data_IF_803268557234
#
_entry.id   IF_803268557234
#
_cell.length_a   1.000
_cell.length_b   1.000
_cell.length_c   1.000
_cell.angle_alpha   90.00
_cell.angle_beta   90.00
_cell.angle_gamma   90.00
#
_symmetry.space_group_name_H-M   'P 1'
#
loop_
_entity.id
_entity.type
_entity.pdbx_description
1 polymer ?
#
# COMPACT_ATOMS: atom_id res chain seq x y z
N UNK A 1 67.52 -6.30 78.19
CA UNK A 1 66.26 -5.31 77.25
C UNK A 1 67.10 -5.79 75.65
N UNK A 2 65.52 -6.86 75.53
CA UNK A 2 65.37 -8.02 74.87
C UNK A 2 65.37 -6.57 73.48
N UNK A 3 65.79 -7.32 72.48
CA UNK A 3 65.35 -6.48 70.73
C UNK A 3 64.47 -7.98 70.59
N UNK A 4 63.51 -6.80 70.09
CA UNK A 4 62.01 -7.50 69.47
C UNK A 4 62.27 -7.08 68.17
N UNK A 5 62.53 -8.54 67.02
CA UNK A 5 62.20 -8.85 65.87
C UNK A 5 61.02 -8.90 65.68
N UNK A 6 60.43 -7.44 64.72
CA UNK A 6 59.21 -7.19 63.95
C UNK A 6 59.47 -7.53 62.50
N UNK A 7 58.97 -8.58 61.81
CA UNK A 7 58.70 -9.24 60.48
C UNK A 7 57.78 -8.36 59.90
N UNK A 8 57.61 -7.50 58.47
CA UNK A 8 56.43 -7.25 58.05
C UNK A 8 56.73 -8.30 56.72
N UNK A 9 55.51 -9.00 56.81
CA UNK A 9 55.29 -9.81 55.44
C UNK A 9 53.82 -9.85 55.12
N UNK A 10 53.56 -9.59 54.07
CA UNK A 10 51.97 -9.84 52.84
C UNK A 10 50.59 -9.38 53.73
N UNK A 11 50.15 -8.52 52.88
CA UNK A 11 49.96 -8.31 51.60
C UNK A 11 48.38 -9.19 51.20
N UNK A 12 47.08 -9.24 50.97
CA UNK A 12 46.28 -9.65 50.76
C UNK A 12 45.48 -8.73 49.94
N UNK A 13 45.41 -8.53 49.21
CA UNK A 13 44.65 -8.07 47.96
C UNK A 13 42.88 -9.02 48.32
N UNK A 14 41.97 -7.84 48.33
CA UNK A 14 40.90 -8.13 47.92
C UNK A 14 40.51 -7.98 46.50
N UNK A 15 39.98 -9.15 46.08
CA UNK A 15 39.47 -9.28 44.71
C UNK A 15 37.90 -8.93 45.14
N UNK A 16 37.94 -7.92 44.39
CA UNK A 16 36.61 -7.61 44.17
C UNK A 16 35.57 -8.42 42.61
N UNK A 17 35.03 -8.96 42.95
CA UNK A 17 34.29 -10.10 42.23
C UNK A 17 33.12 -9.55 41.82
N UNK A 18 33.09 -8.75 40.25
CA UNK A 18 32.19 -7.95 39.94
C UNK A 18 31.20 -9.32 39.03
N UNK A 19 30.12 -9.34 39.79
CA UNK A 19 29.00 -9.51 39.10
C UNK A 19 28.65 -9.11 37.75
N UNK A 20 29.19 -9.50 37.07
CA UNK A 20 28.52 -9.40 35.22
C UNK A 20 26.88 -9.55 35.48
N UNK A 21 26.12 -9.18 35.74
CA UNK A 21 24.70 -9.27 35.32
C UNK A 21 24.90 -9.42 33.72
N UNK A 22 24.19 -10.47 33.64
CA UNK A 22 24.00 -11.26 32.39
C UNK A 22 22.73 -10.36 31.71
N UNK A 23 23.01 -9.83 30.54
CA UNK A 23 22.44 -8.81 30.09
C UNK A 23 21.20 -9.66 29.60
N UNK A 24 19.95 -9.73 30.24
CA UNK A 24 18.65 -10.36 29.59
C UNK A 24 18.42 -9.69 28.56
N UNK A 25 18.89 -10.74 27.26
CA UNK A 25 18.00 -9.96 26.29
C UNK A 25 16.63 -10.07 26.03
N UNK A 26 15.85 -9.20 25.61
CA UNK A 26 14.86 -8.75 25.64
C UNK A 26 14.16 -9.78 24.83
N UNK A 27 13.28 -10.50 25.45
CA UNK A 27 12.13 -11.61 24.64
C UNK A 27 11.99 -11.19 23.30
N UNK A 28 12.73 -11.63 21.96
CA UNK A 28 12.55 -11.21 20.46
C UNK A 28 10.50 -11.52 20.55
N UNK A 29 10.05 -10.17 20.07
CA UNK A 29 8.81 -10.45 20.02
C UNK A 29 8.37 -11.65 18.97
N UNK A 30 7.48 -12.63 19.01
CA UNK A 30 6.79 -13.38 17.89
C UNK A 30 6.86 -12.73 16.97
N UNK A 31 7.68 -13.50 15.26
CA UNK A 31 7.14 -12.68 14.41
C UNK A 31 5.58 -12.21 14.01
N UNK A 32 5.30 -11.08 13.08
CA UNK A 32 4.14 -10.97 12.83
C UNK A 32 3.66 -12.05 12.11
N UNK A 33 2.25 -12.39 12.68
CA UNK A 33 1.13 -13.36 11.90
C UNK A 33 1.22 -13.00 10.79
N UNK A 34 1.37 -13.62 9.95
CA UNK A 34 0.82 -13.80 8.32
C UNK A 34 -0.23 -13.66 8.10
N UNK A 35 -0.43 -12.36 7.11
CA UNK A 35 -2.03 -12.44 6.52
C UNK A 35 -1.89 -12.66 5.47
N UNK A 36 -2.86 -13.79 5.24
CA UNK A 36 -3.27 -14.40 3.96
C UNK A 36 -4.10 -13.58 3.31
N UNK A 37 -3.86 -13.29 1.62
CA UNK A 37 -5.16 -13.07 0.84
C UNK A 37 -5.64 -14.03 0.15
N UNK A 38 -6.64 -13.79 -0.74
CA UNK A 38 -7.26 -14.86 -1.62
C UNK A 38 -7.61 -14.36 -3.26
N UNK A 39 -7.38 -15.19 -3.86
CA UNK A 39 -7.41 -14.99 -5.52
C UNK A 39 -8.92 -14.74 -6.06
N UNK A 40 -9.01 -13.99 -7.04
CA UNK A 40 -10.53 -13.62 -7.18
C UNK A 40 -11.21 -15.04 -7.62
N UNK A 41 -11.29 -16.43 -7.67
CA UNK A 41 -11.74 -17.46 -7.34
C UNK A 41 -11.84 -18.29 -5.68
N UNK A 42 -11.36 -16.99 -5.01
CA UNK A 42 -11.96 -17.42 -3.62
C UNK A 42 -10.60 -18.44 -2.73
N UNK A 43 -9.89 -19.06 -3.87
CA UNK A 43 -8.65 -20.00 -3.42
C UNK A 43 -7.73 -18.86 -2.69
N UNK A 44 -7.12 -19.25 -1.09
CA UNK A 44 -5.93 -18.92 -0.61
C UNK A 44 -4.45 -18.38 -1.89
N UNK A 45 -3.78 -17.37 -1.98
CA UNK A 45 -2.69 -17.29 -3.04
C UNK A 45 -1.64 -17.65 -2.34
N UNK A 46 -1.13 -18.60 -2.62
CA UNK A 46 0.32 -19.57 -2.38
C UNK A 46 1.16 -18.74 -1.67
N UNK A 47 1.42 -17.36 -1.85
CA UNK A 47 2.19 -16.46 -1.27
C UNK A 47 1.27 -15.23 -0.35
N UNK A 48 1.25 -14.85 0.58
CA UNK A 48 0.79 -13.70 0.96
C UNK A 48 1.01 -12.35 0.83
N UNK A 49 0.38 -11.43 0.51
CA UNK A 49 -0.02 -10.07 0.05
C UNK A 49 0.60 -9.42 0.35
N UNK A 50 1.71 -8.63 0.17
CA UNK A 50 2.72 -7.70 0.69
C UNK A 50 1.75 -6.48 1.48
N UNK A 51 0.76 -6.41 1.01
CA UNK A 51 -0.29 -4.90 1.26
C UNK A 51 -1.47 -5.19 1.17
N UNK A 52 -2.46 -3.84 1.43
CA UNK A 52 -3.34 -3.20 0.93
C UNK A 52 -3.31 -1.85 0.84
N UNK A 53 -4.51 -1.55 -0.11
CA UNK A 53 -4.82 -0.78 -0.43
C UNK A 53 -6.19 -0.54 0.72
N UNK A 54 -6.30 0.46 1.30
CA UNK A 54 -7.19 0.33 2.54
C UNK A 54 -8.40 1.60 2.06
N UNK A 55 -8.12 2.51 1.80
CA UNK A 55 -9.24 3.51 0.54
C UNK A 55 -8.09 4.16 -0.42
N UNK A 56 -8.92 4.66 -1.38
CA UNK A 56 -9.30 6.13 -2.12
C UNK A 56 -9.61 6.86 -1.76
N UNK A 57 -9.05 8.01 -1.14
CA UNK A 57 -9.69 9.40 -0.48
C UNK A 57 -9.62 10.26 -1.63
N UNK A 58 -11.31 10.50 -2.10
CA UNK A 58 -11.22 11.57 -3.29
C UNK A 58 -11.33 13.19 -2.45
N UNK A 59 -10.96 13.95 -3.15
CA UNK A 59 -10.82 15.58 -2.57
C UNK A 59 -11.39 16.18 -3.73
N UNK A 60 -12.17 17.84 -3.11
CA UNK A 60 -12.51 18.53 -3.69
C UNK A 60 -11.20 19.52 -4.39
N UNK A 61 -11.92 20.76 -5.39
CA UNK A 61 -11.06 21.47 -5.64
C UNK A 61 -11.06 22.95 -4.52
N UNK A 62 -11.39 22.75 -3.13
CA UNK A 62 -10.87 23.26 -1.97
C UNK A 62 -10.52 22.48 -0.83
N UNK A 63 -9.91 21.43 -1.16
CA UNK A 63 -9.40 20.27 -0.54
C UNK A 63 -10.12 19.05 0.38
N UNK A 64 -11.03 19.70 0.28
CA UNK A 64 -12.10 19.03 1.54
C UNK A 64 -12.61 17.92 0.63
N UNK A 65 -12.84 16.58 1.77
CA UNK A 65 -12.97 15.15 0.95
C UNK A 65 -14.67 15.03 0.56
N UNK A 66 -14.48 14.79 -0.57
CA UNK A 66 -15.60 14.38 -0.98
C UNK A 66 -16.41 12.80 -0.93
N UNK A 67 -15.11 12.29 -0.65
CA UNK A 67 -15.46 10.35 -0.37
C UNK A 67 -14.41 9.68 -0.64
N UNK A 68 -14.42 8.53 -0.07
CA UNK A 68 -13.89 7.46 0.41
C UNK A 68 -14.16 6.03 -0.60
N UNK A 69 -13.71 5.45 -1.01
CA UNK A 69 -13.72 4.13 -1.49
C UNK A 69 -12.93 3.12 -0.57
N UNK A 70 -13.39 1.79 -0.36
CA UNK A 70 -12.91 1.06 0.23
C UNK A 70 -13.07 -0.21 -0.58
N UNK A 71 -12.11 -1.76 0.11
CA UNK A 71 -12.90 -2.55 -1.00
C UNK A 71 -14.19 -3.42 -0.39
N UNK A 72 -14.71 -2.74 0.52
CA UNK A 72 -16.16 -3.23 1.30
C UNK A 72 -17.37 -2.25 0.67
N UNK A 73 -16.58 -1.19 -0.08
CA UNK A 73 -17.64 0.04 -0.59
C UNK A 73 -17.01 0.51 -1.80
N UNK A 74 -17.26 0.54 -2.67
CA UNK A 74 -16.32 0.17 -4.01
C UNK A 74 -17.11 1.58 -5.09
N UNK A 75 -18.36 2.03 -4.44
CA UNK A 75 -19.21 3.24 -4.79
C UNK A 75 -18.48 4.86 -4.84
N UNK A 76 -18.77 5.58 -5.51
CA UNK A 76 -18.24 6.64 -5.35
C UNK A 76 -19.14 8.00 -6.48
N UNK A 77 -19.61 8.86 -5.80
CA UNK A 77 -20.45 10.04 -6.48
C UNK A 77 -19.42 10.96 -6.96
N UNK A 78 -18.98 11.76 -7.93
CA UNK A 78 -18.11 12.54 -8.43
C UNK A 78 -18.74 13.56 -8.94
N UNK A 79 -19.04 14.71 -7.90
CA UNK A 79 -19.70 16.07 -8.56
C UNK A 79 -18.63 16.83 -9.72
N UNK A 80 -18.89 17.32 -10.46
CA UNK A 80 -18.62 18.16 -11.36
C UNK A 80 -17.57 19.26 -11.13
N UNK A 81 -18.98 19.98 -10.22
CA UNK A 81 -18.89 21.35 -9.25
C UNK A 81 -17.33 21.12 -8.03
N UNK A 82 -17.40 19.98 -7.95
CA UNK A 82 -16.18 19.99 -7.00
C UNK A 82 -14.63 19.64 -7.75
N UNK A 83 -14.75 18.80 -9.10
CA UNK A 83 -13.43 18.29 -9.44
C UNK A 83 -12.36 19.83 -9.45
N UNK A 84 -11.25 19.29 -9.58
CA UNK A 84 -9.89 20.33 -9.80
C UNK A 84 -10.10 21.24 -11.05
N UNK A 85 -10.07 20.22 -12.12
CA UNK A 85 -10.30 20.18 -13.27
C UNK A 85 -11.78 19.76 -14.10
N UNK A 86 -12.36 20.90 -14.93
CA UNK A 86 -13.20 20.35 -15.75
C UNK A 86 -13.23 20.96 -16.94
N UNK A 87 -13.35 20.54 -18.05
CA UNK A 87 -13.39 20.63 -19.27
C UNK A 87 -14.59 19.96 -20.14
N UNK A 88 -15.02 20.75 -20.87
CA UNK A 88 -16.17 20.46 -21.25
C UNK A 88 -16.16 21.15 -22.93
N UNK A 89 -16.36 19.91 -24.14
CA UNK A 89 -15.74 20.56 -25.38
C UNK A 89 -17.44 19.66 -25.82
N UNK A 90 -18.59 20.36 -26.40
CA UNK A 90 -19.59 20.10 -26.71
C UNK A 90 -20.50 19.25 -25.85
N UNK A 91 -20.88 18.08 -25.91
CA UNK A 91 -21.49 17.12 -25.22
C UNK A 91 -20.68 16.12 -24.42
N UNK A 92 -19.19 16.21 -24.57
CA UNK A 92 -17.92 15.67 -23.64
C UNK A 92 -17.20 16.50 -22.73
N UNK A 93 -17.00 15.85 -21.93
CA UNK A 93 -16.00 16.77 -20.54
C UNK A 93 -15.25 15.73 -20.38
N UNK A 94 -14.37 16.10 -19.81
CA UNK A 94 -12.86 15.57 -18.82
C UNK A 94 -12.98 16.44 -17.34
N UNK A 95 -13.47 15.99 -16.25
CA UNK A 95 -12.77 15.99 -14.80
C UNK A 95 -11.90 15.20 -13.92
N UNK A 96 -10.91 16.23 -13.21
CA UNK A 96 -9.97 15.71 -12.57
C UNK A 96 -10.05 16.17 -11.33
N UNK A 97 -9.67 14.73 -10.46
CA UNK A 97 -9.67 14.92 -8.98
C UNK A 97 -8.40 14.60 -8.44
N UNK A 98 -7.48 15.34 -7.16
CA UNK A 98 -6.59 14.55 -6.43
C UNK A 98 -7.21 13.20 -5.71
N UNK A 99 -6.66 12.50 -5.87
CA UNK A 99 -7.21 11.17 -4.92
C UNK A 99 -5.92 10.76 -4.05
N UNK A 100 -6.51 10.82 -2.68
CA UNK A 100 -4.76 9.91 -1.98
C UNK A 100 -5.38 8.24 -1.37
N UNK A 101 -4.57 7.52 -1.83
CA UNK A 101 -4.30 6.42 -1.56
C UNK A 101 -3.53 6.06 -0.18
N UNK A 102 -4.45 5.39 0.48
CA UNK A 102 -4.13 4.97 1.78
C UNK A 102 -3.42 2.92 1.46
N UNK A 103 -2.29 2.83 1.84
CA UNK A 103 -1.86 1.76 1.77
C UNK A 103 -1.11 1.19 2.92
N UNK A 104 -1.44 -0.08 3.59
CA UNK A 104 -0.63 -0.79 4.42
C UNK A 104 -0.06 -1.61 4.44
N UNK A 105 1.59 -2.01 4.76
CA UNK A 105 1.90 -3.13 4.73
C UNK A 105 1.47 -4.30 5.35
N UNK A 106 1.23 -5.39 5.08
CA UNK A 106 0.74 -6.62 5.90
C UNK A 106 1.40 -7.48 6.21
N UNK A 107 2.72 -7.65 5.33
CA UNK A 107 3.51 -9.02 5.51
C UNK A 107 5.06 -8.13 4.95
N UNK A 108 6.03 -9.15 5.22
CA UNK A 108 7.61 -8.91 4.33
C UNK A 108 7.47 -9.93 3.02
N UNK A 109 8.24 -8.81 2.14
CA UNK A 109 8.41 -9.87 1.06
C UNK A 109 8.66 -11.16 0.97
N UNK A 110 7.71 -12.02 -0.07
CA UNK A 110 7.65 -12.81 -0.52
C UNK A 110 9.30 -13.56 -0.99
N UNK A 111 9.35 -12.71 -2.02
CA UNK A 111 10.10 -13.08 -3.22
C UNK A 111 11.28 -11.28 -2.92
N UNK A 112 12.60 -11.73 -3.59
CA UNK A 112 13.39 -10.13 -3.25
C UNK A 112 13.22 -9.61 -4.35
N UNK A 113 12.71 -7.97 -4.55
CA UNK A 113 12.47 -7.56 -5.10
C UNK A 113 13.45 -6.58 -5.60
N UNK A 114 13.20 -6.46 -7.14
CA UNK A 114 14.73 -6.08 -7.95
C UNK A 114 14.35 -4.38 -8.01
N UNK A 115 13.04 -4.33 -8.66
CA UNK A 115 12.73 -2.91 -9.23
C UNK A 115 11.93 -1.73 -8.55
N UNK A 116 11.27 -2.59 -6.97
CA UNK A 116 10.65 -1.40 -6.24
C UNK A 116 8.92 -1.78 -6.77
N UNK A 117 7.60 -1.42 -6.29
CA UNK A 117 6.23 -1.17 -6.61
C UNK A 117 5.95 -0.13 -6.58
N UNK A 118 4.78 -0.47 -8.29
CA UNK A 118 4.43 0.72 -8.81
C UNK A 118 3.07 0.62 -8.29
N UNK A 119 2.24 1.86 -7.99
CA UNK A 119 1.10 2.04 -7.91
C UNK A 119 0.07 2.32 -9.35
N UNK A 120 -0.47 1.18 -9.84
CA UNK A 120 -1.03 1.32 -11.39
C UNK A 120 -2.78 1.49 -11.01
N UNK A 121 -3.41 1.62 -12.48
CA UNK A 121 -4.82 1.81 -12.27
C UNK A 121 -5.33 1.13 -13.77
N UNK A 122 -6.59 0.41 -13.59
CA UNK A 122 -6.93 0.17 -15.23
C UNK A 122 -8.25 0.61 -15.23
N UNK A 123 -9.27 0.46 -16.63
CA UNK A 123 -10.10 1.13 -17.13
C UNK A 123 -11.11 0.21 -16.85
N UNK A 124 -11.48 -0.57 -16.28
CA UNK A 124 -12.40 -1.78 -15.76
C UNK A 124 -11.69 -2.63 -14.46
N UNK A 125 -12.84 -2.85 -13.96
CA UNK A 125 -12.75 -3.61 -12.28
C UNK A 125 -12.53 -5.18 -12.18
N UNK A 126 -12.54 -5.59 -13.40
CA UNK A 126 -11.51 -6.36 -13.50
C UNK A 126 -10.61 -6.79 -14.82
N UNK A 127 -9.29 -6.47 -14.32
CA UNK A 127 -8.48 -5.89 -15.34
C UNK A 127 -7.56 -7.70 -15.68
N UNK A 128 -7.62 -7.84 -17.33
CA UNK A 128 -6.61 -9.06 -17.42
C UNK A 128 -5.13 -8.39 -17.51
N UNK A 129 -4.44 -9.61 -17.91
CA UNK A 129 -3.07 -8.78 -17.78
C UNK A 129 -2.51 -8.09 -19.46
N UNK A 130 -3.95 -8.03 -20.27
CA UNK A 130 -3.52 -7.55 -21.62
C UNK A 130 -4.17 -5.91 -21.44
N UNK A 131 -4.61 -5.96 -20.57
CA UNK A 131 -5.61 -4.60 -20.43
C UNK A 131 -4.51 -3.69 -20.02
N UNK A 132 -4.41 -2.15 -20.42
CA UNK A 132 -4.01 -0.94 -20.16
C UNK A 132 -3.58 -0.57 -18.71
N UNK A 133 -2.45 -0.82 -18.60
CA UNK A 133 -2.12 -0.67 -16.87
C UNK A 133 -1.36 0.39 -16.72
N UNK A 134 -1.42 1.50 -17.32
CA UNK A 134 -0.51 3.01 -16.99
C UNK A 134 -0.12 3.42 -15.54
N UNK A 135 0.91 3.57 -14.99
CA UNK A 135 1.67 3.79 -13.34
C UNK A 135 1.35 5.35 -13.37
N UNK A 136 0.73 5.17 -12.09
CA UNK A 136 0.46 6.25 -11.27
C UNK A 136 1.83 6.72 -10.71
N UNK A 137 2.54 5.78 -10.17
CA UNK A 137 3.60 6.01 -8.99
C UNK A 137 4.80 5.34 -9.18
N UNK A 138 5.62 5.43 -9.28
CA UNK A 138 7.07 4.06 -9.40
C UNK A 138 7.44 4.56 -7.85
N UNK A 139 7.54 3.91 -6.85
CA UNK A 139 7.78 4.10 -5.26
C UNK A 139 8.39 2.95 -5.21
N UNK A 140 9.95 2.79 -5.50
CA UNK A 140 11.12 2.16 -5.01
C UNK A 140 11.12 1.65 -3.90
N UNK A 141 10.90 0.27 -3.50
CA UNK A 141 10.75 0.15 -2.17
C UNK A 141 9.67 0.54 -1.06
N UNK A 142 8.69 1.07 -1.52
CA UNK A 142 7.47 1.46 -0.25
C UNK A 142 7.91 0.88 0.80
N UNK A 143 8.85 2.21 1.89
CA UNK A 143 9.70 1.85 2.28
C UNK A 143 8.99 2.46 4.11
N UNK A 144 8.39 0.91 4.31
CA UNK A 144 7.32 0.52 5.05
C UNK A 144 7.56 -0.47 6.29
N UNK A 145 7.76 -0.26 7.39
CA UNK A 145 7.70 -1.47 8.06
C UNK A 145 5.92 -2.12 8.21
N UNK A 146 6.69 -3.67 8.87
CA UNK A 146 5.20 -4.37 8.35
C UNK A 146 4.44 -3.38 9.67
N UNK A 147 2.91 -3.32 9.17
CA UNK A 147 1.84 -2.39 9.56
C UNK A 147 1.79 -1.31 9.85
N UNK A 148 2.65 -0.57 8.99
CA UNK A 148 3.08 1.19 9.04
C UNK A 148 1.96 1.44 7.36
N UNK A 149 1.76 2.93 7.21
CA UNK A 149 0.85 3.04 6.51
C UNK A 149 1.73 3.72 5.58
N UNK A 150 1.43 4.22 4.76
CA UNK A 150 1.45 5.13 3.53
C UNK A 150 0.64 5.89 3.22
N UNK A 151 0.30 7.49 3.10
CA UNK A 151 -0.45 8.24 1.89
C UNK A 151 0.17 8.43 0.65
N UNK A 152 -0.26 8.39 -0.74
CA UNK A 152 0.20 8.96 -1.67
C UNK A 152 -0.70 9.38 -2.65
N UNK A 153 -0.16 11.02 -3.21
CA UNK A 153 -1.41 11.52 -3.95
C UNK A 153 -1.46 11.85 -5.17
N UNK A 154 -2.01 11.38 -6.27
CA UNK A 154 -1.95 11.57 -7.83
C UNK A 154 -2.90 11.92 -8.12
N UNK A 155 -3.03 12.68 -9.38
CA UNK A 155 -4.56 13.17 -10.20
C UNK A 155 -4.86 11.84 -10.73
N UNK A 156 -6.60 11.83 -11.06
CA UNK A 156 -7.51 10.98 -12.01
C UNK A 156 -8.01 11.96 -12.57
N UNK A 157 -8.37 11.57 -13.99
CA UNK A 157 -9.04 11.87 -14.75
C UNK A 157 -10.16 10.82 -15.21
N UNK A 158 -11.55 11.39 -15.33
CA UNK A 158 -12.83 10.95 -15.34
C UNK A 158 -13.44 11.89 -16.52
N UNK A 159 -13.47 10.65 -17.93
CA UNK A 159 -14.80 11.19 -18.84
C UNK A 159 -15.96 11.04 -18.62
N UNK A 160 -16.47 12.00 -18.84
CA UNK A 160 -18.37 12.14 -19.02
C UNK A 160 -18.99 12.64 -20.18
N UNK A 161 -20.26 12.20 -20.29
CA UNK A 161 -20.87 13.29 -21.57
C UNK A 161 -22.48 13.99 -20.74
N UNK A 162 -22.51 14.43 -21.55
CA UNK A 162 -23.90 15.31 -21.10
C UNK A 162 -24.75 15.45 -21.65
N UNK A 163 -26.35 15.11 -21.64
CA UNK A 163 -27.39 15.34 -22.58
C UNK A 163 -28.28 16.27 -21.82
N UNK A 164 -28.92 17.28 -21.98
CA UNK A 164 -29.47 18.27 -21.25
C UNK A 164 -29.23 18.52 -19.73
N UNK A 165 -30.10 17.95 -18.70
CA UNK A 165 -29.52 18.16 -16.99
C UNK A 165 -28.94 16.36 -16.66
N UNK A 166 -28.97 15.95 -17.85
CA UNK A 166 -28.27 13.98 -17.56
C UNK A 166 -27.10 14.24 -17.87
N UNK A 167 -25.91 13.54 -16.91
CA UNK A 167 -24.74 13.02 -16.80
C UNK A 167 -24.32 12.18 -16.70
N UNK A 168 -23.57 11.55 -17.87
CA UNK A 168 -23.10 9.55 -17.66
C UNK A 168 -21.65 10.05 -17.79
N UNK A 169 -21.26 8.90 -16.90
CA UNK A 169 -19.30 8.67 -16.92
C UNK A 169 -19.39 7.65 -18.01
N UNK A 170 -18.34 8.20 -18.58
CA UNK A 170 -18.12 7.69 -20.02
C UNK A 170 -17.47 6.46 -19.73
N UNK A 171 -15.93 7.27 -19.05
CA UNK A 171 -14.59 6.42 -18.66
C UNK A 171 -13.58 6.84 -18.10
N UNK A 172 -13.06 6.09 -17.50
CA UNK A 172 -12.00 6.40 -15.82
C UNK A 172 -11.29 5.42 -15.23
N UNK A 173 -10.20 5.35 -14.62
CA UNK A 173 -9.82 4.46 -13.61
C UNK A 173 -11.05 3.91 -12.92
N UNK A 174 -10.80 2.38 -12.73
CA UNK A 174 -12.20 1.16 -12.20
C UNK A 174 -11.25 0.50 -11.60
N UNK A 175 -9.98 0.14 -11.04
CA UNK A 175 -9.33 -0.68 -10.35
C UNK A 175 -7.80 -0.16 -10.19
N UNK A 176 -7.35 -0.12 -8.88
CA UNK A 176 -5.67 -0.09 -8.96
C UNK A 176 -5.03 -1.09 -8.43
N UNK A 177 -3.65 -0.95 -8.40
CA UNK A 177 -2.95 -2.49 -8.08
C UNK A 177 -1.78 -1.83 -7.20
N UNK A 178 -1.09 -2.84 -6.28
CA UNK A 178 -0.03 -2.54 -6.43
C UNK A 178 0.63 -3.73 -7.19
N UNK A 179 1.77 -3.70 -7.76
CA UNK A 179 1.88 -4.85 -8.65
C UNK A 179 3.67 -4.55 -7.95
N UNK A 180 4.70 -5.50 -8.32
CA UNK A 180 6.21 -5.54 -7.79
C UNK A 180 6.77 -6.76 -9.13
N UNK A 181 7.70 -6.37 -9.57
CA UNK A 181 8.32 -6.89 -10.65
C UNK A 181 9.00 -8.30 -10.63
N UNK A 182 9.21 -8.73 -9.02
CA UNK A 182 9.33 -10.32 -8.72
C UNK A 182 8.13 -11.49 -8.63
N UNK A 183 7.54 -10.97 -7.87
CA UNK A 183 5.83 -11.71 -7.59
C UNK A 183 4.54 -11.68 -8.34
N UNK A 184 4.62 -10.79 -9.73
CA UNK A 184 3.59 -10.89 -10.82
C UNK A 184 4.47 -12.20 -11.55
N UNK A 185 5.67 -12.02 -11.69
CA UNK A 185 6.19 -13.54 -12.47
C UNK A 185 5.81 -14.85 -11.79
N UNK A 186 6.00 -14.58 -10.59
CA UNK A 186 5.38 -16.30 -10.06
C UNK A 186 4.33 -16.49 -10.50
N UNK A 187 3.11 -15.96 -10.77
CA UNK A 187 1.66 -16.43 -11.44
C UNK A 187 2.36 -16.68 -12.64
N UNK A 188 1.06 -17.71 -13.13
CA UNK A 188 1.30 -17.99 -14.51
C UNK A 188 0.65 -16.43 -15.49
N UNK A 189 1.34 -16.32 -16.24
CA UNK A 189 1.44 -15.47 -17.41
C UNK A 189 -0.11 -15.27 -18.37
N UNK A 190 -1.17 -16.73 -18.24
CA UNK A 190 -2.18 -16.72 -18.94
C UNK A 190 -3.12 -15.26 -19.00
N UNK A 191 -3.20 -15.21 -20.39
CA UNK A 191 -4.39 -13.92 -20.70
C UNK A 191 -5.46 -13.89 -19.51
N UNK A 192 -6.48 -14.94 -19.41
CA UNK A 192 -7.44 -15.21 -18.16
C UNK A 192 -7.42 -14.74 -16.76
N UNK A 193 -5.72 -14.69 -16.76
CA UNK A 193 -5.89 -14.82 -15.02
C UNK A 193 -6.15 -13.29 -14.28
N UNK A 194 -7.11 -12.85 -13.71
CA UNK A 194 -6.78 -11.30 -13.25
C UNK A 194 -5.89 -10.45 -12.78
N UNK A 195 -5.30 -9.29 -13.06
CA UNK A 195 -4.53 -9.01 -12.48
C UNK A 195 -4.44 -9.04 -10.61
N UNK A 196 -5.65 -8.54 -10.18
CA UNK A 196 -5.86 -8.70 -9.05
C UNK A 196 -5.35 -10.12 -8.65
N UNK A 197 -4.90 -11.15 -9.24
CA UNK A 197 -4.57 -12.24 -8.31
C UNK A 197 -3.31 -12.37 -8.29
N UNK A 198 -2.12 -10.97 -9.35
CA UNK A 198 -1.26 -11.55 -9.48
C UNK A 198 -0.34 -10.33 -8.36
N UNK A 199 -1.13 -8.84 -8.13
CA UNK A 199 -0.83 -7.76 -7.98
C UNK A 199 -0.70 -8.25 -6.15
N UNK A 200 -0.11 -7.23 -5.35
CA UNK A 200 -0.05 -7.38 -4.14
C UNK A 200 -0.55 -6.67 -3.20
N UNK A 201 -1.64 -5.87 -3.71
CA UNK A 201 -2.67 -5.08 -3.53
C UNK A 201 -3.73 -4.80 -4.56
N UNK A 202 -4.84 -5.05 -4.63
CA UNK A 202 -5.76 -4.29 -5.20
C UNK A 202 -7.39 -3.76 -4.68
N UNK A 203 -7.69 -2.67 -5.63
CA UNK A 203 -9.22 -1.99 -4.94
C UNK A 203 -10.19 -1.65 -6.28
N UNK A 204 -11.38 -2.20 -6.35
CA UNK A 204 -12.08 -1.34 -7.47
C UNK A 204 -12.91 0.08 -6.71
N UNK A 205 -13.01 0.56 -7.86
CA UNK A 205 -13.94 1.89 -7.93
C UNK A 205 -14.90 1.71 -8.76
N UNK A 206 -16.22 1.95 -8.65
CA UNK A 206 -17.31 1.92 -9.21
C UNK A 206 -17.52 3.91 -9.12
N UNK A 207 -17.49 4.44 -10.23
CA UNK A 207 -17.68 6.06 -10.48
C UNK A 207 -18.92 6.05 -11.05
N UNK A 208 -19.44 7.18 -10.33
CA UNK A 208 -20.74 7.91 -11.21
C UNK A 208 -20.86 9.47 -11.09
N UNK A 209 -20.82 9.98 -12.08
CA UNK A 209 -20.83 11.92 -12.10
C UNK A 209 -21.78 12.57 -12.11
N UNK A 210 -22.01 13.13 -11.67
CA UNK A 210 -23.33 13.90 -11.23
C UNK A 210 -22.50 15.68 -11.61
N UNK A 211 -23.61 16.79 -12.05
CA UNK A 211 -23.20 18.13 -11.51
C UNK A 211 -22.37 18.52 -10.46
#
# INVERSE_FOLDING_TARGET
>A
MERYRQRISSGLLIGLISIACTDHTPPTDPPPAVVNCQLANGMTRPYPCEFTIEKLIFLGNDGSTIGEVTPTASHITLSIAKAKTNTLSGNAGSITYVVKAVVRRQNAPSFAVTSGYVLSFAFVTKALQSDPRPILTATQGFPMAINQQLETSFELRFNYSKSGSSVTFENGPQSFFIENDVTTTKFATVSSVPVSDKAEASINLLPAIVE
#
